data_IF_586700128711
#
_entry.id   IF_586700128711
#
_cell.length_a   1.000
_cell.length_b   1.000
_cell.length_c   1.000
_cell.angle_alpha   90.00
_cell.angle_beta   90.00
_cell.angle_gamma   90.00
#
_symmetry.space_group_name_H-M   'P 1'
#
loop_
_entity.id
_entity.type
_entity.pdbx_description
1 polymer ?
#
# COMPACT_ATOMS: atom_id res chain seq x y z
N UNK A 1 -14.04 -19.18 -21.92
CA UNK A 1 -14.63 -19.59 -20.26
C UNK A 1 -15.40 -17.99 -20.05
N UNK A 2 -16.99 -18.17 -19.82
CA UNK A 2 -17.35 -16.88 -19.14
C UNK A 2 -16.45 -16.33 -17.70
N UNK A 3 -16.31 -15.01 -18.49
CA UNK A 3 -15.63 -14.20 -17.25
C UNK A 3 -16.59 -14.08 -16.14
N UNK A 4 -15.95 -14.93 -14.83
CA UNK A 4 -16.58 -15.07 -13.63
C UNK A 4 -16.71 -13.48 -13.23
N UNK A 5 -18.23 -13.10 -12.72
CA UNK A 5 -18.19 -11.80 -12.48
C UNK A 5 -17.77 -11.80 -11.39
N UNK A 6 -17.19 -10.56 -11.02
CA UNK A 6 -16.62 -10.50 -9.32
C UNK A 6 -17.77 -9.39 -8.65
N UNK A 7 -17.40 -10.08 -7.63
CA UNK A 7 -18.65 -9.32 -6.66
C UNK A 7 -18.08 -8.33 -5.60
N UNK A 8 -17.94 -6.91 -5.30
CA UNK A 8 -17.68 -6.45 -4.12
C UNK A 8 -18.94 -6.97 -3.00
N UNK A 9 -18.23 -7.30 -1.71
CA UNK A 9 -19.54 -8.17 -0.94
C UNK A 9 -19.95 -7.32 -0.24
N UNK A 10 -18.33 -7.04 0.46
CA UNK A 10 -18.20 -6.29 1.77
C UNK A 10 -17.29 -5.15 1.18
N UNK A 11 -17.42 -4.17 2.18
CA UNK A 11 -16.42 -2.25 2.02
C UNK A 11 -16.15 -2.58 3.90
N UNK A 12 -15.05 -1.55 3.94
CA UNK A 12 -14.40 -1.66 5.19
C UNK A 12 -13.76 -0.58 5.05
N UNK A 13 -14.05 0.67 5.73
CA UNK A 13 -13.06 2.19 6.16
C UNK A 13 -13.55 2.48 7.07
N UNK A 14 -12.85 3.34 7.83
CA UNK A 14 -12.32 3.96 9.33
C UNK A 14 -13.31 5.79 9.14
N UNK A 15 -13.35 6.22 7.48
CA UNK A 15 -13.54 7.19 7.46
C UNK A 15 -14.76 7.50 7.00
N UNK A 16 -15.78 7.85 7.43
CA UNK A 16 -17.22 8.39 6.28
C UNK A 16 -17.56 9.02 5.28
N UNK A 17 -16.36 10.15 5.13
CA UNK A 17 -16.43 10.69 4.18
C UNK A 17 -15.72 9.75 2.96
N UNK A 18 -14.82 9.29 3.26
CA UNK A 18 -14.04 8.44 2.21
C UNK A 18 -14.84 7.23 1.93
N UNK A 19 -15.20 6.75 2.76
CA UNK A 19 -16.09 5.84 2.41
C UNK A 19 -17.41 5.97 1.63
N UNK A 20 -18.12 6.73 1.88
CA UNK A 20 -19.40 7.39 1.10
C UNK A 20 -19.52 7.52 -0.07
N UNK A 21 -18.52 7.31 -1.31
CA UNK A 21 -18.50 7.19 -2.98
C UNK A 21 -18.50 6.06 -3.37
N UNK A 22 -17.80 5.12 -2.20
CA UNK A 22 -17.87 3.04 -2.36
C UNK A 22 -19.24 2.60 -1.98
N UNK A 23 -19.49 3.23 -0.67
CA UNK A 23 -21.24 2.84 -0.36
C UNK A 23 -22.22 2.82 -1.66
N UNK A 24 -21.96 4.38 -2.25
CA UNK A 24 -22.56 4.50 -2.94
C UNK A 24 -22.78 4.02 -4.39
N UNK A 25 -21.45 3.41 -4.73
CA UNK A 25 -21.26 2.59 -6.04
C UNK A 25 -21.67 1.37 -5.90
N UNK A 26 -21.55 0.99 -4.57
CA UNK A 26 -21.95 -0.73 -4.21
C UNK A 26 -22.64 -0.64 -3.38
N UNK A 27 -23.83 -0.42 -3.31
CA UNK A 27 -25.33 -0.12 -2.41
C UNK A 27 -25.54 -1.76 -1.86
N UNK A 28 -25.19 -2.80 -2.58
CA UNK A 28 -25.55 -4.04 -1.84
C UNK A 28 -24.67 -4.73 -0.94
N UNK A 29 -23.00 -3.96 -0.95
CA UNK A 29 -22.21 -4.13 -0.22
C UNK A 29 -22.28 -4.23 1.54
N UNK A 30 -22.36 -5.27 2.10
CA UNK A 30 -21.99 -4.84 4.04
C UNK A 30 -21.15 -3.94 3.91
N UNK A 31 -21.15 -3.19 4.98
CA UNK A 31 -19.84 -1.70 5.39
C UNK A 31 -20.10 -2.65 7.00
N UNK A 32 -18.52 -1.91 6.84
CA UNK A 32 -18.39 -2.19 8.24
C UNK A 32 -17.11 -0.84 8.83
N UNK A 33 -16.97 -0.57 10.22
CA UNK A 33 -15.78 0.75 10.25
C UNK A 33 -14.49 -0.20 10.73
N UNK A 34 -14.79 -1.64 10.96
CA UNK A 34 -13.66 -2.51 11.97
C UNK A 34 -13.60 -3.89 10.48
N UNK A 35 -12.37 -3.69 10.51
CA UNK A 35 -11.60 -4.66 9.67
C UNK A 35 -11.77 -6.19 10.25
N UNK A 36 -11.48 -6.35 11.56
CA UNK A 36 -11.39 -7.52 12.12
C UNK A 36 -12.63 -8.08 12.68
N UNK A 37 -13.54 -7.43 12.60
CA UNK A 37 -15.36 -7.44 12.79
C UNK A 37 -15.82 -8.05 11.58
N UNK A 38 -15.21 -7.33 10.18
CA UNK A 38 -15.56 -7.83 8.80
C UNK A 38 -15.06 -9.07 8.74
N UNK A 39 -13.78 -9.48 9.15
CA UNK A 39 -13.12 -11.21 9.09
C UNK A 39 -13.87 -11.68 9.78
N UNK A 40 -14.11 -11.57 11.08
CA UNK A 40 -14.73 -12.56 12.12
C UNK A 40 -15.84 -13.00 11.56
N UNK A 41 -16.72 -11.97 10.96
CA UNK A 41 -18.18 -12.36 10.65
C UNK A 41 -18.15 -12.94 8.97
N UNK A 42 -17.60 -12.05 8.42
CA UNK A 42 -17.91 -12.60 7.04
C UNK A 42 -16.58 -13.70 6.60
N UNK A 43 -16.07 -13.84 7.20
CA UNK A 43 -14.73 -15.07 6.90
C UNK A 43 -15.07 -16.00 5.19
N UNK A 44 -16.25 -16.70 5.36
CA UNK A 44 -16.81 -17.45 4.90
C UNK A 44 -17.57 -17.17 4.05
N UNK A 45 -17.73 -15.57 3.76
CA UNK A 45 -18.77 -14.92 2.74
C UNK A 45 -17.89 -14.32 1.48
N UNK A 46 -16.11 -14.14 1.39
CA UNK A 46 -15.70 -13.54 0.52
C UNK A 46 -14.52 -14.48 -0.04
N UNK A 47 -13.48 -14.17 -1.17
CA UNK A 47 -12.49 -15.58 -1.08
C UNK A 47 -10.83 -14.27 -1.18
N UNK A 48 -11.08 -12.68 -1.33
CA UNK A 48 -10.01 -12.28 -1.78
C UNK A 48 -9.95 -11.06 -1.55
N UNK A 49 -9.28 -10.13 -0.46
CA UNK A 49 -9.45 -8.86 -0.22
C UNK A 49 -8.41 -7.96 -0.97
N UNK A 50 -8.74 -6.59 -1.00
CA UNK A 50 -8.13 -5.57 -1.71
C UNK A 50 -8.03 -4.42 -0.31
N UNK A 51 -6.81 -4.25 -0.48
CA UNK A 51 -6.22 -3.35 0.80
C UNK A 51 -5.72 -2.20 0.34
N UNK A 52 -6.55 -0.92 0.21
CA UNK A 52 -5.46 0.42 0.19
C UNK A 52 -6.00 1.34 1.36
N UNK A 53 -4.84 1.38 2.11
CA UNK A 53 -4.97 1.72 3.69
C UNK A 53 -3.83 2.47 3.98
N UNK A 54 -3.56 3.42 5.11
CA UNK A 54 -2.06 3.87 4.89
C UNK A 54 -1.57 2.53 5.39
N UNK A 55 0.22 3.15 5.42
CA UNK A 55 1.08 1.95 4.87
C UNK A 55 1.29 1.33 6.16
N UNK A 56 1.62 1.77 7.30
CA UNK A 56 1.67 1.39 8.53
C UNK A 56 0.71 0.21 8.96
N UNK A 57 -0.38 0.24 8.62
CA UNK A 57 -1.72 -1.14 8.88
C UNK A 57 -1.29 -1.96 7.59
N UNK A 58 -0.79 -1.71 6.50
CA UNK A 58 -0.87 -2.86 5.25
C UNK A 58 -0.37 -4.19 5.62
N UNK A 59 0.56 -4.73 6.94
CA UNK A 59 1.02 -6.09 6.79
C UNK A 59 0.20 -6.72 7.93
N UNK A 60 -0.67 -5.74 9.35
CA UNK A 60 -1.32 -6.41 10.21
C UNK A 60 -3.22 -7.13 9.47
N UNK A 61 -3.61 -6.01 8.92
CA UNK A 61 -4.33 -6.46 7.65
C UNK A 61 -4.43 -7.64 6.62
N UNK A 62 -2.85 -7.43 5.94
CA UNK A 62 -2.72 -8.63 4.59
C UNK A 62 -2.38 -9.84 5.34
N UNK A 63 -1.71 -9.89 6.59
CA UNK A 63 -1.27 -11.59 7.49
C UNK A 63 -2.79 -11.58 7.53
N UNK A 64 -3.69 -11.07 8.45
CA UNK A 64 -4.94 -11.39 9.00
C UNK A 64 -5.35 -11.87 8.12
N UNK A 65 -5.74 -11.44 6.60
CA UNK A 65 -6.65 -12.02 5.36
C UNK A 65 -5.85 -13.76 5.06
N UNK A 66 -4.52 -13.12 4.98
CA UNK A 66 -3.55 -14.78 4.46
C UNK A 66 -4.17 -15.84 5.70
N UNK A 67 -3.67 -15.53 7.04
CA UNK A 67 -4.34 -16.52 8.00
C UNK A 67 -5.60 -17.17 7.87
N UNK A 68 -6.61 -16.15 7.24
CA UNK A 68 -8.17 -17.07 6.56
C UNK A 68 -7.86 -17.70 5.40
N UNK A 69 -6.37 -17.86 4.55
CA UNK A 69 -6.55 -18.53 3.08
C UNK A 69 -7.36 -17.53 2.45
N UNK A 70 -7.41 -15.96 2.41
CA UNK A 70 -8.01 -15.31 1.52
C UNK A 70 -6.67 -14.89 0.43
N UNK A 71 -7.06 -14.63 -0.92
CA UNK A 71 -6.39 -13.81 -1.59
C UNK A 71 -6.42 -12.52 -1.37
N UNK A 72 -4.71 -11.98 -1.98
CA UNK A 72 -4.52 -10.51 -1.45
C UNK A 72 -4.20 -9.73 -2.24
N UNK A 73 -4.76 -8.58 -2.52
CA UNK A 73 -4.59 -7.71 -3.44
C UNK A 73 -3.66 -6.06 -2.47
N UNK A 74 -2.72 -6.20 -2.09
CA UNK A 74 -2.07 -5.07 -1.02
C UNK A 74 -1.63 -4.08 -1.96
N UNK A 75 -1.95 -2.32 -1.45
CA UNK A 75 -1.50 -1.76 -2.61
C UNK A 75 0.39 -1.70 -1.85
N UNK A 76 1.09 -0.82 -3.29
CA UNK A 76 2.08 -0.17 -2.56
C UNK A 76 2.03 1.33 -1.34
N UNK A 77 3.45 1.08 -0.82
CA UNK A 77 4.49 0.10 -1.04
C UNK A 77 3.88 -1.29 0.20
N UNK A 78 4.38 -2.22 -0.16
CA UNK A 78 3.87 -3.67 0.31
C UNK A 78 3.50 -3.58 1.67
N UNK A 79 4.69 -2.87 2.77
CA UNK A 79 4.44 -2.66 4.17
C UNK A 79 4.95 -1.37 4.52
N UNK A 80 5.35 -1.52 5.80
CA UNK A 80 6.02 -0.28 6.35
C UNK A 80 6.85 -0.60 7.10
N UNK A 81 7.57 -1.21 7.16
CA UNK A 81 9.49 -2.21 7.01
C UNK A 81 9.57 -3.60 6.85
N UNK A 82 10.80 -3.76 6.80
CA UNK A 82 11.53 -5.20 5.81
C UNK A 82 10.97 -6.48 6.44
N UNK A 83 10.82 -6.36 7.77
CA UNK A 83 10.44 -7.26 8.39
C UNK A 83 9.16 -7.80 8.02
N UNK A 84 8.41 -7.13 7.98
CA UNK A 84 6.81 -6.76 7.73
C UNK A 84 6.68 -7.51 6.42
N UNK A 85 7.38 -7.32 5.09
CA UNK A 85 7.93 -7.67 3.83
C UNK A 85 8.14 -9.34 3.94
N UNK A 86 9.42 -9.33 4.61
CA UNK A 86 9.41 -10.96 5.15
C UNK A 86 8.38 -11.74 5.27
N UNK A 87 7.57 -10.83 6.39
CA UNK A 87 6.62 -11.98 7.20
C UNK A 87 5.18 -12.39 6.20
N UNK A 88 4.92 -11.17 5.17
CA UNK A 88 3.99 -11.45 4.49
C UNK A 88 4.59 -12.59 2.94
N UNK A 89 5.66 -12.18 2.87
CA UNK A 89 6.21 -13.23 2.01
C UNK A 89 6.22 -14.94 2.29
N UNK A 90 6.53 -14.90 3.86
CA UNK A 90 6.23 -16.28 4.33
C UNK A 90 5.29 -16.77 4.29
N UNK A 91 4.20 -16.00 4.86
CA UNK A 91 2.59 -16.04 5.32
C UNK A 91 1.94 -16.50 3.60
N UNK A 92 2.18 -15.86 2.68
CA UNK A 92 2.08 -16.35 1.48
C UNK A 92 2.23 -17.82 0.69
N UNK A 93 3.75 -18.77 1.09
CA UNK A 93 3.58 -19.47 0.87
C UNK A 93 3.45 -20.53 2.23
N UNK A 94 3.17 -20.22 3.12
CA UNK A 94 2.40 -20.71 4.18
C UNK A 94 0.93 -21.21 3.98
N UNK A 95 0.05 -20.38 3.77
CA UNK A 95 -1.22 -20.62 3.70
C UNK A 95 -1.15 -20.15 2.18
N UNK A 96 -0.69 -20.74 0.94
CA UNK A 96 -1.10 -21.02 -0.33
C UNK A 96 -1.96 -20.37 -0.89
N UNK A 97 -1.95 -18.83 -0.41
CA UNK A 97 -2.85 -17.94 -0.85
C UNK A 97 -2.14 -17.27 -2.35
N UNK A 98 -2.78 -16.33 -3.25
CA UNK A 98 -2.34 -15.77 -4.50
C UNK A 98 -2.34 -14.37 -3.58
N UNK A 99 -1.19 -13.51 -3.94
CA UNK A 99 -0.39 -11.73 -3.84
C UNK A 99 -0.17 -11.56 -4.94
N UNK A 100 -0.83 -9.72 -4.77
CA UNK A 100 -0.31 -9.14 -5.76
C UNK A 100 -0.34 -7.74 -4.59
N UNK A 101 0.88 -7.21 -5.52
CA UNK A 101 1.22 -5.72 -4.72
C UNK A 101 0.03 -4.44 -5.81
N UNK A 102 -0.47 -4.17 -5.51
CA UNK A 102 -0.81 -2.93 -6.36
C UNK A 102 0.51 -1.51 -6.62
N UNK A 103 0.80 -1.74 -8.15
CA UNK A 103 1.73 -0.69 -8.41
C UNK A 103 1.32 -0.29 -9.87
N UNK A 104 0.02 0.74 -10.34
CA UNK A 104 -0.30 0.72 -11.60
C UNK A 104 0.22 0.69 -12.53
N UNK A 105 1.93 1.54 -12.26
CA UNK A 105 2.84 1.97 -13.23
C UNK A 105 3.84 0.48 -13.58
N UNK A 106 3.92 -0.67 -12.84
CA UNK A 106 4.06 -1.57 -13.47
C UNK A 106 3.05 -2.70 -14.30
N UNK A 107 2.08 -2.07 -14.42
CA UNK A 107 1.45 -2.65 -15.37
C UNK A 107 0.95 -1.74 -16.70
N UNK A 108 1.52 -1.08 -16.64
CA UNK A 108 1.04 0.08 -17.95
C UNK A 108 2.00 -0.45 -19.02
N UNK A 109 1.31 0.09 -20.62
CA UNK A 109 2.00 -0.71 -21.85
C UNK A 109 3.54 -0.16 -21.70
N UNK A 110 3.46 0.99 -21.42
CA UNK A 110 5.32 2.04 -21.49
C UNK A 110 5.98 0.64 -20.79
N UNK A 111 5.27 -0.03 -19.98
CA UNK A 111 6.47 -0.89 -18.89
C UNK A 111 6.87 -1.90 -20.26
N UNK A 112 5.64 -2.59 -21.19
CA UNK A 112 5.97 -4.00 -21.82
C UNK A 112 6.34 -3.55 -22.71
N UNK A 113 6.42 -2.31 -23.29
CA UNK A 113 6.86 -1.65 -24.57
C UNK A 113 8.45 -1.76 -24.44
N UNK A 114 8.67 -1.00 -23.49
CA UNK A 114 10.35 -0.72 -22.49
C UNK A 114 11.09 -2.11 -22.58
N UNK A 115 10.26 -3.71 -21.91
CA UNK A 115 10.61 -4.31 -22.11
C UNK A 115 10.92 -5.27 -23.49
N UNK A 116 9.85 -5.00 -24.08
CA UNK A 116 10.25 -5.25 -25.79
C UNK A 116 11.16 -4.77 -26.33
N UNK A 117 11.69 -3.66 -26.09
CA UNK A 117 12.93 -2.81 -27.01
C UNK A 117 14.04 -3.31 -26.01
N UNK A 118 14.03 -3.62 -24.87
CA UNK A 118 15.10 -4.22 -24.12
C UNK A 118 15.89 -5.90 -24.59
N UNK A 119 14.62 -6.77 -24.65
CA UNK A 119 14.53 -7.78 -24.96
C UNK A 119 14.91 -8.40 -26.44
N UNK A 120 14.66 -6.91 -27.23
CA UNK A 120 14.83 -6.55 -28.81
C UNK A 120 16.79 -5.70 -29.06
N UNK A 121 16.90 -5.79 -27.55
CA UNK A 121 18.47 -5.46 -27.68
C UNK A 121 18.53 -4.18 -28.69
N UNK A 122 17.69 -3.43 -28.43
CA UNK A 122 17.54 -1.86 -28.90
C UNK A 122 17.76 -1.13 -27.57
N UNK A 123 17.93 -1.28 -26.34
CA UNK A 123 18.97 -0.58 -25.24
C UNK A 123 19.73 -1.69 -24.48
N UNK A 124 20.67 -1.21 -24.93
CA UNK A 124 22.11 -2.53 -24.22
C UNK A 124 22.94 -0.99 -23.41
N UNK A 125 23.95 -2.09 -23.14
CA UNK A 125 24.86 -1.39 -22.45
C UNK A 125 24.91 -0.53 -21.28
N UNK A 126 23.88 -0.79 -20.48
CA UNK A 126 23.24 0.05 -19.84
C UNK A 126 24.45 0.15 -17.92
N UNK A 127 25.44 1.10 -18.23
CA UNK A 127 26.05 1.12 -16.95
C UNK A 127 25.32 1.69 -15.69
N UNK A 128 24.63 3.18 -16.10
CA UNK A 128 23.72 3.59 -14.98
C UNK A 128 22.77 4.01 -15.34
N UNK A 129 21.99 3.79 -14.22
CA UNK A 129 20.26 4.39 -13.92
C UNK A 129 20.23 5.77 -12.67
N UNK A 130 19.86 6.84 -13.86
CA UNK A 130 19.36 8.12 -12.75
C UNK A 130 17.83 7.89 -12.48
N UNK A 131 17.32 7.53 -11.07
CA UNK A 131 15.99 8.04 -10.89
C UNK A 131 15.82 8.61 -9.72
N UNK A 132 14.85 9.48 -9.54
CA UNK A 132 14.02 10.42 -8.57
C UNK A 132 12.92 10.99 -8.74
N UNK A 133 11.88 10.67 -8.13
CA UNK A 133 10.44 11.59 -7.77
C UNK A 133 10.78 13.23 -8.53
N UNK A 134 9.64 13.87 -8.91
CA UNK A 134 9.81 14.81 -9.65
C UNK A 134 9.00 15.97 -8.09
N UNK A 135 8.13 15.62 -7.30
CA UNK A 135 7.82 15.70 -6.19
C UNK A 135 7.03 15.21 -4.95
N UNK A 136 7.38 14.94 -3.42
CA UNK A 136 6.35 14.06 -2.71
C UNK A 136 5.71 15.57 -2.79
N UNK A 137 4.06 15.50 -2.77
CA UNK A 137 3.20 16.15 -2.78
C UNK A 137 2.68 16.09 -1.17
N UNK A 138 3.33 15.65 0.00
CA UNK A 138 3.48 16.04 1.46
C UNK A 138 4.36 16.37 2.09
N UNK A 139 4.60 16.90 3.32
CA UNK A 139 5.33 17.47 4.44
C UNK A 139 6.51 16.65 4.21
N UNK A 140 7.71 17.61 4.25
CA UNK A 140 9.32 16.08 3.85
C UNK A 140 10.05 17.27 5.32
N UNK A 141 10.54 16.43 6.03
CA UNK A 141 11.28 16.86 6.78
C UNK A 141 11.22 17.82 7.50
N UNK A 142 9.90 18.09 7.98
CA UNK A 142 9.08 18.35 9.40
C UNK A 142 8.91 18.30 10.27
N UNK A 143 9.44 18.46 11.71
CA UNK A 143 8.63 17.65 13.37
C UNK A 143 7.86 17.73 13.16
N UNK A 144 7.28 16.71 13.90
CA UNK A 144 5.74 16.52 14.64
C UNK A 144 5.15 17.75 14.98
N UNK A 145 3.78 18.32 14.63
CA UNK A 145 3.19 19.58 15.13
C UNK A 145 2.94 19.68 16.47
N UNK A 146 3.02 20.53 17.62
CA UNK A 146 2.82 20.49 18.75
C UNK A 146 1.24 20.48 18.94
N UNK A 147 0.51 21.68 17.41
CA UNK A 147 -0.97 21.71 17.95
C UNK A 147 -1.23 20.47 17.96
N UNK A 148 -2.64 20.25 18.83
CA UNK A 148 -3.48 19.01 18.08
C UNK A 148 -5.00 19.55 17.87
N UNK A 149 -5.50 18.95 16.99
CA UNK A 149 -6.82 19.35 16.47
C UNK A 149 -7.61 18.45 16.70
N UNK A 150 -8.72 18.58 17.41
CA UNK A 150 -10.28 18.02 16.94
C UNK A 150 -10.14 16.61 15.99
N UNK A 151 -10.45 15.66 16.70
CA UNK A 151 -10.53 14.34 15.29
C UNK A 151 -12.18 14.88 14.75
N UNK A 152 -12.31 14.69 13.56
CA UNK A 152 -13.48 14.82 13.16
C UNK A 152 -14.47 13.87 13.08
N UNK A 153 -15.92 13.96 13.54
CA UNK A 153 -16.85 12.84 13.87
C UNK A 153 -16.94 11.70 12.79
N UNK A 154 -16.67 12.11 11.70
CA UNK A 154 -16.52 10.79 10.85
C UNK A 154 -15.49 10.22 10.55
N UNK A 155 -14.24 10.42 11.38
CA UNK A 155 -13.06 9.75 11.56
C UNK A 155 -13.24 8.87 12.81
N UNK A 156 -13.06 7.72 13.24
CA UNK A 156 -12.34 6.54 13.90
C UNK A 156 -11.24 6.93 13.99
N UNK A 157 -10.54 7.87 14.58
CA UNK A 157 -9.09 7.82 15.10
C UNK A 157 -8.12 6.84 15.82
N UNK A 158 -8.92 5.92 16.30
CA UNK A 158 -8.64 4.32 17.53
C UNK A 158 -8.08 3.58 16.01
N UNK A 159 -9.23 2.88 15.21
CA UNK A 159 -9.37 2.30 13.83
C UNK A 159 -7.99 2.61 13.28
N UNK A 160 -7.90 4.30 12.89
CA UNK A 160 -6.95 4.45 12.09
C UNK A 160 -5.53 4.52 12.29
N UNK A 161 -5.31 5.07 13.63
CA UNK A 161 -3.83 4.29 13.97
C UNK A 161 -3.77 2.65 14.15
N UNK A 162 -4.77 2.25 14.66
CA UNK A 162 -3.88 0.55 14.15
C UNK A 162 -2.78 0.08 14.87
N UNK A 163 -1.87 -0.43 14.41
CA UNK A 163 -0.60 -0.91 14.74
C UNK A 163 0.70 0.84 15.24
N UNK A 164 0.09 2.03 14.85
CA UNK A 164 0.85 3.07 15.50
C UNK A 164 0.59 3.39 16.36
N UNK A 165 1.62 3.56 17.34
CA UNK A 165 2.02 4.44 18.75
C UNK A 165 0.96 5.46 18.80
N UNK A 166 -0.16 5.15 19.82
CA UNK A 166 -1.31 6.14 20.42
C UNK A 166 -0.82 7.51 19.85
N UNK A 167 -1.14 8.68 19.73
CA UNK A 167 -1.19 10.08 19.47
C UNK A 167 -2.52 11.03 19.12
N UNK A 168 -2.22 12.13 19.52
CA UNK A 168 -3.34 12.46 19.16
C UNK A 168 -3.31 13.41 17.26
N UNK A 169 -4.67 13.74 17.11
CA UNK A 169 -4.60 14.25 16.14
C UNK A 169 -4.18 15.32 15.69
N UNK A 170 -4.13 15.84 14.53
CA UNK A 170 -3.08 16.92 14.19
C UNK A 170 -4.02 17.04 12.54
N UNK A 171 -4.36 18.29 12.60
CA UNK A 171 -5.04 18.82 11.36
C UNK A 171 -4.34 18.44 9.91
N UNK A 172 -4.73 18.07 9.34
CA UNK A 172 -4.45 17.86 7.41
C UNK A 172 -3.64 16.82 7.88
N UNK A 173 -3.76 15.78 8.77
CA UNK A 173 -3.24 14.78 8.63
C UNK A 173 -3.02 13.85 7.62
N UNK A 174 -5.09 13.32 7.65
CA UNK A 174 -5.93 12.42 7.05
C UNK A 174 -6.65 13.10 5.95
N UNK A 175 -7.00 13.25 4.53
CA UNK A 175 -6.04 11.32 4.06
C UNK A 175 -5.40 11.16 3.28
N UNK A 176 -3.94 12.47 3.25
CA UNK A 176 -3.54 12.02 2.20
C UNK A 176 -2.14 12.44 3.07
N UNK A 177 -1.73 13.53 4.12
CA UNK A 177 -0.17 13.89 4.70
C UNK A 177 0.23 13.31 5.35
N UNK A 178 -0.44 11.92 6.70
CA UNK A 178 0.24 10.82 6.71
C UNK A 178 1.39 10.46 6.25
N UNK A 179 1.47 10.34 5.19
CA UNK A 179 3.14 9.85 4.16
C UNK A 179 4.18 10.62 4.90
N UNK A 180 3.95 11.67 5.22
CA UNK A 180 5.31 12.57 5.69
C UNK A 180 5.95 12.73 7.08
N UNK A 181 5.70 11.46 7.84
CA UNK A 181 6.02 11.44 8.88
C UNK A 181 5.85 9.59 8.81
N UNK A 182 7.26 8.98 9.33
CA UNK A 182 7.32 7.48 9.32
C UNK A 182 7.13 6.87 10.64
N UNK A 183 6.15 7.35 11.51
CA UNK A 183 5.04 6.72 12.25
C UNK A 183 4.05 6.18 11.47
N UNK A 184 3.49 6.72 10.33
CA UNK A 184 2.16 6.30 9.18
C UNK A 184 2.81 5.64 8.02
N UNK A 185 3.52 7.10 7.32
CA UNK A 185 4.22 6.57 5.99
C UNK A 185 5.76 6.03 5.72
N UNK A 186 6.04 5.45 4.69
CA UNK A 186 7.85 5.20 4.36
C UNK A 186 8.33 6.63 3.69
N UNK A 187 7.57 7.81 3.74
CA UNK A 187 8.20 8.72 3.26
C UNK A 187 8.22 8.89 2.00
N UNK A 188 9.22 10.12 1.41
CA UNK A 188 9.22 9.98 -0.52
C UNK A 188 9.91 8.63 -0.65
N UNK A 189 10.81 8.27 -0.26
CA UNK A 189 11.87 7.07 -0.84
C UNK A 189 10.44 5.79 -0.98
N UNK A 190 10.38 5.53 0.15
CA UNK A 190 9.61 4.59 0.47
C UNK A 190 8.12 4.63 -0.53
N UNK A 191 7.60 5.63 -0.24
CA UNK A 191 6.25 5.37 -1.33
C UNK A 191 6.91 5.77 -2.95
N UNK A 192 7.49 6.32 -3.06
CA UNK A 192 8.06 6.46 -4.68
C UNK A 192 8.49 5.59 -5.41
N UNK A 193 9.39 5.00 -4.55
CA UNK A 193 10.32 3.92 -5.09
C UNK A 193 9.81 2.88 -5.57
N UNK A 194 8.79 2.28 -5.50
CA UNK A 194 8.15 1.09 -6.52
C UNK A 194 7.71 1.91 -7.27
N UNK A 195 7.95 3.02 -7.71
CA UNK A 195 7.16 3.71 -8.91
C UNK A 195 8.17 3.88 -9.85
N UNK A 196 9.29 4.35 -9.34
CA UNK A 196 10.41 4.92 -10.33
C UNK A 196 11.39 3.83 -10.28
N UNK A 197 11.48 3.35 -9.26
CA UNK A 197 12.91 2.19 -9.56
C UNK A 197 12.53 1.15 -10.02
N UNK A 198 11.57 0.26 -9.77
CA UNK A 198 10.49 -0.91 -10.17
C UNK A 198 10.71 -0.96 -11.60
N UNK A 199 10.93 -0.16 -12.43
CA UNK A 199 11.06 -0.45 -14.04
C UNK A 199 12.24 -0.98 -14.37
N UNK A 200 13.40 -0.40 -13.80
CA UNK A 200 14.98 -0.40 -13.89
C UNK A 200 15.62 -1.84 -13.59
N UNK A 201 15.07 -2.07 -11.64
CA UNK A 201 14.64 -3.16 -11.40
C UNK A 201 14.41 -4.22 -11.78
N UNK A 202 13.52 -4.27 -12.68
CA UNK A 202 12.70 -5.26 -13.59
C UNK A 202 13.49 -6.00 -14.66
N UNK A 203 13.83 -4.79 -15.42
CA UNK A 203 14.32 -4.64 -16.90
C UNK A 203 15.99 -5.66 -16.85
N UNK A 204 16.97 -4.98 -15.35
CA UNK A 204 17.97 -5.23 -15.64
C UNK A 204 18.00 -6.40 -14.58
N UNK A 205 16.72 -7.08 -14.16
CA UNK A 205 17.17 -8.27 -13.35
C UNK A 205 17.67 -7.74 -12.04
N UNK A 206 17.82 -6.49 -11.48
CA UNK A 206 18.72 -6.12 -10.74
C UNK A 206 18.51 -6.76 -8.95
N UNK A 207 19.50 -7.64 -8.33
CA UNK A 207 19.27 -8.30 -7.39
C UNK A 207 19.18 -7.61 -5.85
N UNK A 208 19.75 -7.75 -5.04
CA UNK A 208 20.23 -6.99 -3.65
C UNK A 208 21.43 -6.11 -4.32
N UNK A 209 21.44 -4.71 -3.67
CA UNK A 209 22.40 -4.20 -3.52
C UNK A 209 24.37 -4.93 -2.79
N UNK A 210 25.25 -4.27 -3.31
CA UNK A 210 26.45 -4.64 -3.07
C UNK A 210 26.72 -3.39 -2.24
N UNK A 211 26.55 -2.50 -2.33
CA UNK A 211 26.91 -1.55 -1.69
C UNK A 211 25.42 0.01 -1.43
N UNK A 212 25.52 0.70 -0.87
CA UNK A 212 24.49 2.05 -0.63
C UNK A 212 24.71 2.75 -0.14
N UNK A 213 25.33 3.90 -0.33
CA UNK A 213 25.27 5.42 0.43
C UNK A 213 24.01 6.29 -0.10
N UNK A 214 23.80 6.59 1.13
CA UNK A 214 22.67 7.51 1.83
C UNK A 214 22.98 9.10 2.18
N UNK A 215 22.40 10.21 1.46
CA UNK A 215 22.52 11.34 2.33
C UNK A 215 21.29 11.84 1.92
N UNK A 216 21.03 12.91 3.53
CA UNK A 216 19.51 13.77 3.76
C UNK A 216 20.36 14.76 4.09
N UNK A 217 19.33 16.23 3.83
CA UNK A 217 19.38 16.98 3.91
C UNK A 217 18.92 17.63 5.10
N UNK A 218 19.20 17.85 6.34
CA UNK A 218 18.56 18.65 7.87
C UNK A 218 17.71 19.39 8.06
#
# INVERSE_FOLDING_TARGET
>A
APKKKQVVAFLCDVDDRMAAPRRKAFPQAGFYHDWREMFDKESKNFDAVSVAIPDHNHAIVGLSAMRLRKHLYLQKPLTHDIYEARILTQAAEKYKVVTQMGDQGASCDGMRIMREWFEAGLIVDITEVYKGPTRPGWPQGIPWPKQHAPVQKELNWDLWLGTAEKTDYIDNLVPFNWRGWWRFGTGALGDMACHIIGPAFKLLNLGYPTEITGSATT
#
